data_IF_763871480297
#
_entry.id   IF_763871480297
#
_cell.length_a   1.000
_cell.length_b   1.000
_cell.length_c   1.000
_cell.angle_alpha   90.00
_cell.angle_beta   90.00
_cell.angle_gamma   90.00
#
_symmetry.space_group_name_H-M   'P 1'
#
loop_
_entity.id
_entity.type
_entity.pdbx_description
1 polymer ?
#
# COMPACT_ATOMS: atom_id res chain seq x y z
N UNK A 1 12.67 -9.41 -7.62
CA UNK A 1 11.21 -9.17 -6.87
C UNK A 1 11.62 -7.73 -5.45
N UNK A 2 10.76 -6.97 -5.26
CA UNK A 2 10.87 -6.37 -4.68
C UNK A 2 9.82 -6.12 -3.42
N UNK A 3 9.60 -6.09 -2.33
CA UNK A 3 8.72 -5.69 -1.28
C UNK A 3 7.61 -4.40 -1.74
N UNK A 4 6.59 -4.64 -1.71
CA UNK A 4 5.26 -3.42 -1.66
C UNK A 4 4.35 -3.80 -0.35
N UNK A 5 4.64 -2.58 0.02
CA UNK A 5 3.49 -2.17 1.86
C UNK A 5 3.13 -1.51 0.93
N UNK A 6 1.56 -2.01 1.57
CA UNK A 6 0.28 -1.25 1.25
C UNK A 6 -0.29 -1.34 2.52
N UNK A 7 -0.60 -0.27 2.73
CA UNK A 7 -1.39 0.45 3.77
C UNK A 7 -2.88 0.88 3.64
N UNK A 8 -3.90 0.54 4.37
CA UNK A 8 -4.82 1.16 4.69
C UNK A 8 -4.84 2.08 5.97
N UNK A 9 -5.83 3.17 5.85
CA UNK A 9 -6.57 3.57 6.74
C UNK A 9 -7.56 3.01 7.48
N UNK A 10 -8.07 3.54 8.51
CA UNK A 10 -9.42 3.15 9.02
C UNK A 10 -10.51 2.81 7.52
N UNK A 11 -10.98 1.35 7.87
CA UNK A 11 -12.24 1.20 6.97
C UNK A 11 -13.16 0.57 7.49
N UNK A 12 -14.29 0.63 7.16
CA UNK A 12 -15.74 -0.07 7.43
C UNK A 12 -16.17 -0.68 6.13
N UNK A 13 -16.05 -1.90 5.87
CA UNK A 13 -16.85 -2.97 4.71
C UNK A 13 -15.77 -3.44 4.13
N UNK A 14 -15.84 -3.27 2.59
CA UNK A 14 -14.92 -3.87 1.67
C UNK A 14 -14.20 -2.48 0.87
N UNK A 15 -13.19 -3.20 0.39
CA UNK A 15 -12.20 -1.57 -0.12
C UNK A 15 -11.26 -2.26 -1.03
N UNK A 16 -11.74 -2.65 -2.44
CA UNK A 16 -11.05 -3.28 -3.59
C UNK A 16 -9.70 -2.26 -3.86
N UNK A 17 -8.83 -2.67 -4.22
CA UNK A 17 -7.38 -1.98 -4.26
C UNK A 17 -6.56 -2.26 -5.98
N UNK A 18 -5.95 -1.96 -6.44
CA UNK A 18 -5.07 -2.24 -7.14
C UNK A 18 -3.90 -1.37 -7.45
N UNK A 19 -2.81 -2.31 -7.54
CA UNK A 19 -1.44 -1.36 -7.44
C UNK A 19 -0.63 -1.25 -8.55
N UNK A 20 -0.58 -0.40 -9.59
CA UNK A 20 -0.35 -0.31 -11.02
C UNK A 20 1.77 -0.06 -11.29
N UNK A 21 2.16 -0.44 -11.76
CA UNK A 21 3.00 0.26 -12.04
C UNK A 21 3.23 0.75 -13.83
N UNK A 22 3.79 1.52 -14.34
CA UNK A 22 3.21 2.04 -15.89
C UNK A 22 2.24 0.94 -16.41
N UNK A 23 1.22 0.96 -15.59
CA UNK A 23 -0.27 0.52 -16.67
C UNK A 23 -0.11 -1.11 -16.12
N UNK A 24 1.07 -1.93 -15.60
CA UNK A 24 0.83 -2.87 -15.21
C UNK A 24 0.56 -3.32 -13.60
N UNK A 25 -0.76 -4.36 -13.44
CA UNK A 25 -1.12 -4.37 -12.47
C UNK A 25 0.53 -4.85 -11.61
N UNK A 26 1.05 -4.51 -10.47
CA UNK A 26 1.72 -5.40 -9.45
C UNK A 26 0.94 -6.25 -8.32
N UNK A 27 -0.17 -5.72 -7.94
CA UNK A 27 -1.07 -5.88 -6.13
C UNK A 27 -2.34 -5.57 -6.85
N UNK A 28 -3.17 -6.67 -7.07
CA UNK A 28 -4.44 -6.21 -6.47
C UNK A 28 -5.53 -7.25 -5.49
N UNK A 29 -5.90 -6.85 -4.61
CA UNK A 29 -6.87 -7.25 -3.31
C UNK A 29 -8.31 -6.45 -2.89
N UNK A 30 -8.29 -7.17 -1.82
CA UNK A 30 -9.35 -6.55 -0.74
C UNK A 30 -9.33 -6.35 0.68
N UNK A 31 -9.35 -5.35 1.38
CA UNK A 31 -9.64 -5.08 2.61
C UNK A 31 -10.75 -5.17 3.12
N UNK A 32 -11.02 -6.13 3.66
CA UNK A 32 -12.34 -6.49 4.12
C UNK A 32 -12.72 -6.52 5.50
N UNK A 33 -13.81 -6.01 6.37
CA UNK A 33 -14.17 -5.94 7.85
C UNK A 33 -14.11 -4.21 8.03
N UNK A 34 -13.90 -4.62 9.24
CA UNK A 34 -13.63 -3.35 10.05
C UNK A 34 -12.43 -2.83 10.80
N UNK A 35 -11.59 -1.94 10.34
CA UNK A 35 -10.29 -1.46 10.70
C UNK A 35 -10.31 -0.29 11.21
N UNK A 36 -10.41 -0.23 13.01
CA UNK A 36 -10.15 1.23 13.21
C UNK A 36 -8.86 2.03 13.44
N UNK A 37 -7.62 1.30 13.34
CA UNK A 37 -6.62 1.55 12.86
C UNK A 37 -6.02 1.84 11.64
N UNK A 38 -4.65 2.11 11.61
CA UNK A 38 -3.95 1.90 9.71
C UNK A 38 -3.76 0.54 10.02
N UNK A 39 -4.07 -0.26 8.61
CA UNK A 39 -3.28 -1.74 8.31
C UNK A 39 -2.60 -2.00 6.99
N UNK A 40 -1.42 -2.53 7.53
CA UNK A 40 -0.38 -3.04 6.42
C UNK A 40 -0.62 -4.14 5.85
N UNK A 41 0.04 -4.60 5.16
CA UNK A 41 0.41 -5.55 4.20
C UNK A 41 1.33 -5.42 3.33
N UNK A 42 2.38 -6.53 3.49
CA UNK A 42 3.38 -6.61 2.31
C UNK A 42 3.34 -7.56 1.55
N UNK A 43 3.53 -7.30 0.22
CA UNK A 43 3.47 -8.13 -0.93
C UNK A 43 4.84 -8.21 -1.45
N UNK A 44 4.85 -9.47 -2.52
CA UNK A 44 6.00 -9.34 -3.42
C UNK A 44 6.02 -9.56 -4.13
N UNK A 45 6.37 -8.35 -5.54
CA UNK A 45 5.89 -8.09 -6.65
C UNK A 45 7.36 -8.10 -7.37
N UNK A 46 7.22 -8.14 -8.72
CA UNK A 46 8.14 -7.65 -10.33
C UNK A 46 7.82 -6.34 -10.52
N UNK A 47 8.55 -5.52 -9.16
CA UNK A 47 8.77 -3.87 -10.08
C UNK A 47 9.68 -3.26 -9.74
N UNK A 48 9.94 -2.42 -10.86
CA UNK A 48 11.01 -1.75 -11.17
C UNK A 48 11.23 -0.44 -9.85
N UNK A 49 12.51 0.46 -9.78
CA UNK A 49 12.45 1.68 -9.37
C UNK A 49 11.45 2.98 -9.76
N UNK A 50 10.87 2.81 -10.91
CA UNK A 50 9.57 3.66 -10.79
C UNK A 50 8.26 3.68 -10.02
N UNK A 51 7.88 5.34 -10.36
CA UNK A 51 6.46 5.45 -9.83
C UNK A 51 5.45 4.36 -9.43
N UNK A 52 4.79 4.15 -8.72
CA UNK A 52 3.33 3.19 -8.56
C UNK A 52 2.18 3.89 -8.22
N UNK A 53 0.96 3.68 -8.91
CA UNK A 53 -0.24 4.10 -8.69
C UNK A 53 -1.28 3.62 -8.15
N UNK A 54 -1.82 4.03 -7.15
CA UNK A 54 -2.79 3.25 -6.10
C UNK A 54 -4.14 3.96 -6.89
N UNK A 55 -4.88 2.77 -7.75
CA UNK A 55 -6.06 3.15 -7.81
C UNK A 55 -6.99 1.87 -7.04
N UNK A 56 -7.80 3.00 -5.90
CA UNK A 56 -8.96 2.55 -4.77
C UNK A 56 -9.75 3.77 -4.48
N UNK A 57 -11.40 2.85 -4.44
CA UNK A 57 -11.90 3.64 -4.89
C UNK A 57 -12.25 4.92 -3.51
N UNK A 58 -12.02 4.44 -2.30
CA UNK A 58 -11.87 4.98 -1.41
C UNK A 58 -10.82 6.34 -1.06
N UNK A 59 -9.77 5.88 -1.83
CA UNK A 59 -8.42 7.08 -1.36
C UNK A 59 -8.20 6.73 -0.23
N UNK A 60 -8.53 5.43 0.56
CA UNK A 60 -7.58 5.72 1.65
C UNK A 60 -6.68 4.58 2.34
N UNK A 61 -6.34 3.75 0.71
CA UNK A 61 -5.33 3.20 0.23
C UNK A 61 -3.87 3.76 -0.28
N UNK A 62 -2.65 3.25 0.56
CA UNK A 62 -1.52 3.83 -0.12
C UNK A 62 -0.21 2.74 -0.12
N UNK A 63 0.57 3.28 -0.95
CA UNK A 63 1.34 2.44 -1.08
C UNK A 63 2.69 2.54 -1.23
N UNK A 64 3.99 1.68 -0.87
CA UNK A 64 5.19 2.10 -1.12
C UNK A 64 6.12 0.95 -1.29
N UNK A 65 6.78 1.05 -2.42
CA UNK A 65 8.17 0.35 -3.04
C UNK A 65 9.10 0.42 -1.72
N UNK A 66 9.64 -1.08 -1.05
CA UNK A 66 10.30 -1.14 0.02
C UNK A 66 11.84 -1.16 -0.87
N UNK A 67 12.73 -0.17 -0.84
CA UNK A 67 13.74 -0.87 -1.19
C UNK A 67 14.50 -1.14 -0.23
N UNK A 68 15.39 -1.84 -0.06
CA UNK A 68 16.61 -2.43 0.68
C UNK A 68 17.37 -1.98 2.06
N UNK A 69 16.88 -1.03 2.21
CA UNK A 69 17.34 -0.31 3.49
C UNK A 69 16.33 0.38 3.97
N UNK A 70 15.25 -0.30 4.61
CA UNK A 70 14.36 -0.16 5.85
C UNK A 70 15.30 -0.07 7.15
N UNK A 71 15.66 1.84 7.00
CA UNK A 71 15.98 3.30 8.23
C UNK A 71 14.15 3.47 8.60
N UNK A 72 13.51 3.28 9.37
CA UNK A 72 12.19 2.89 9.80
C UNK A 72 12.64 4.50 10.91
N UNK A 73 12.53 5.80 9.82
CA UNK A 73 12.55 6.95 10.58
C UNK A 73 10.84 6.96 10.69
N UNK A 74 10.17 6.41 11.50
CA UNK A 74 9.00 7.44 11.88
C UNK A 74 9.83 8.61 12.11
N UNK A 75 9.64 9.62 11.54
CA UNK A 75 9.56 11.41 11.78
C UNK A 75 7.85 11.69 12.30
N UNK A 76 7.87 11.59 13.44
CA UNK A 76 7.01 12.47 14.12
C UNK A 76 5.68 13.09 13.47
N UNK A 77 4.78 12.39 14.23
CA UNK A 77 3.53 12.76 13.88
C UNK A 77 3.47 13.67 15.29
N UNK A 78 4.05 14.61 15.32
CA UNK A 78 4.18 15.78 16.42
C UNK A 78 2.48 16.28 17.02
N UNK A 79 2.96 16.17 18.44
CA UNK A 79 1.79 16.98 19.32
C UNK A 79 0.48 16.28 20.13
#
# INVERSE_FOLDING_TARGET
MKKLLVTAKLFNGRIPFRILQRGRVLAEGTFSGKCTECYSRIYEVDASDEDITVECNAGIVSATLLHGRIGLSLEDAGK
#
